data_IF_883526956119
#
_entry.id   IF_883526956119
#
_cell.length_a   1.000
_cell.length_b   1.000
_cell.length_c   1.000
_cell.angle_alpha   90.00
_cell.angle_beta   90.00
_cell.angle_gamma   90.00
#
_symmetry.space_group_name_H-M   'P 1'
#
loop_
_entity.id
_entity.type
_entity.pdbx_description
1 polymer ?
#
# COMPACT_ATOMS: atom_id res chain seq x y z
N UNK A 1 15.12 47.69 25.19
CA UNK A 1 13.55 47.73 25.13
C UNK A 1 13.24 47.53 23.86
N UNK A 2 12.65 46.53 23.45
CA UNK A 2 12.47 45.96 22.19
C UNK A 2 12.54 44.42 22.28
N UNK A 3 11.62 43.61 23.20
CA UNK A 3 11.14 42.16 22.57
C UNK A 3 10.83 41.82 21.87
N UNK A 4 11.04 41.29 20.67
CA UNK A 4 9.78 41.13 19.64
C UNK A 4 9.17 39.09 20.08
N UNK A 5 8.84 38.87 19.66
CA UNK A 5 8.36 37.50 20.41
C UNK A 5 8.08 36.34 18.78
N UNK A 6 8.95 35.53 18.76
CA UNK A 6 8.53 34.42 17.88
C UNK A 6 7.59 33.88 18.23
N UNK A 7 6.34 34.09 17.77
CA UNK A 7 4.90 33.37 17.89
C UNK A 7 5.56 32.03 16.85
N UNK A 8 5.49 31.30 17.36
CA UNK A 8 5.34 30.05 17.41
C UNK A 8 4.11 29.44 16.46
N UNK A 9 4.15 29.09 15.20
CA UNK A 9 3.04 28.81 14.82
C UNK A 9 2.50 27.32 14.71
N UNK A 10 1.36 27.42 15.48
CA UNK A 10 0.70 26.30 16.30
C UNK A 10 -0.14 25.52 14.72
N UNK A 11 0.59 24.34 14.26
CA UNK A 11 0.38 23.72 13.35
C UNK A 11 -1.07 23.27 14.34
N UNK A 12 -1.91 23.91 13.46
CA UNK A 12 -3.59 23.12 14.21
C UNK A 12 -3.56 21.41 13.37
N UNK A 13 -3.10 20.68 14.13
CA UNK A 13 -3.34 19.73 14.26
C UNK A 13 -4.97 19.15 14.28
N UNK A 14 -5.79 19.45 13.08
CA UNK A 14 -7.23 18.94 13.51
C UNK A 14 -6.60 17.25 13.00
N UNK A 15 -6.49 16.61 13.66
CA UNK A 15 -6.80 15.22 13.76
C UNK A 15 -7.97 14.71 13.44
N UNK A 16 -8.72 15.22 11.73
CA UNK A 16 -10.16 14.59 11.36
C UNK A 16 -10.49 13.08 12.10
N UNK A 17 -11.84 13.63 13.01
CA UNK A 17 -11.43 11.93 14.21
C UNK A 17 -12.29 11.14 13.03
N UNK A 18 -11.53 10.39 13.27
CA UNK A 18 -11.90 8.94 12.92
C UNK A 18 -13.30 8.56 13.13
N UNK A 19 -14.24 8.47 11.99
CA UNK A 19 -15.50 8.42 12.15
C UNK A 19 -15.60 7.25 13.23
N UNK A 20 -16.19 7.30 14.17
CA UNK A 20 -16.57 6.26 15.01
C UNK A 20 -17.38 4.47 14.99
N UNK A 21 -17.99 5.51 13.84
CA UNK A 21 -18.80 3.93 13.26
C UNK A 21 -17.93 3.18 11.83
N UNK A 22 -17.69 2.13 11.82
CA UNK A 22 -16.87 1.55 10.44
C UNK A 22 -18.19 1.29 9.64
N UNK A 23 -18.23 1.91 8.24
CA UNK A 23 -19.20 1.57 7.44
C UNK A 23 -18.38 1.31 6.19
N UNK A 24 -19.32 0.61 5.42
CA UNK A 24 -18.22 0.21 4.28
C UNK A 24 -19.17 1.15 3.23
N UNK A 25 -18.21 1.47 2.72
CA UNK A 25 -17.99 2.20 1.20
C UNK A 25 -19.63 1.49 0.41
N UNK A 26 -20.13 1.95 -0.49
CA UNK A 26 -20.82 1.40 -1.37
C UNK A 26 -20.23 0.17 -2.56
N UNK A 27 -20.91 -0.53 -2.64
CA UNK A 27 -20.19 -1.92 -3.66
C UNK A 27 -19.97 -0.87 -4.97
N UNK A 28 -19.34 -1.92 -5.85
CA UNK A 28 -18.34 -1.27 -7.07
C UNK A 28 -19.20 -2.30 -8.38
N UNK A 29 -19.53 -1.27 -9.42
CA UNK A 29 -20.17 -2.44 -10.75
C UNK A 29 -18.97 -2.62 -11.44
N UNK A 30 -18.47 -4.05 -11.00
CA UNK A 30 -17.70 -4.50 -11.79
C UNK A 30 -17.57 -5.03 -13.34
N UNK A 31 -18.80 -4.95 -14.10
CA UNK A 31 -19.29 -4.95 -15.54
C UNK A 31 -18.68 -4.16 -16.36
N UNK A 32 -17.95 -3.23 -16.01
CA UNK A 32 -17.47 -2.14 -16.91
C UNK A 32 -15.94 -2.52 -16.16
N UNK A 33 -15.35 -3.62 -15.70
CA UNK A 33 -13.62 -3.69 -15.55
C UNK A 33 -13.43 -4.88 -15.83
N UNK A 34 -12.61 -4.77 -17.83
CA UNK A 34 -12.21 -5.44 -18.17
C UNK A 34 -10.96 -6.53 -17.93
N UNK A 35 -9.99 -5.69 -16.90
CA UNK A 35 -8.58 -5.74 -16.77
C UNK A 35 -8.40 -6.83 -15.53
N UNK A 36 -8.50 -8.16 -16.04
CA UNK A 36 -8.46 -9.04 -14.92
C UNK A 36 -7.96 -8.90 -13.18
N UNK A 37 -6.82 -8.60 -13.08
CA UNK A 37 -6.34 -7.84 -12.04
C UNK A 37 -7.28 -6.97 -11.16
N UNK A 38 -7.51 -5.65 -12.16
CA UNK A 38 -8.10 -4.75 -11.08
C UNK A 38 -10.10 -5.91 -11.05
N UNK A 39 -10.55 -6.32 -11.16
CA UNK A 39 -11.27 -7.11 -11.16
C UNK A 39 -11.55 -8.10 -9.74
N UNK A 40 -9.87 -8.17 -9.89
CA UNK A 40 -9.67 -9.26 -8.28
C UNK A 40 -9.42 -8.14 -7.51
N UNK A 41 -8.95 -7.72 -7.24
CA UNK A 41 -8.39 -6.36 -5.97
C UNK A 41 -10.00 -5.49 -6.02
N UNK A 42 -10.74 -5.01 -6.81
CA UNK A 42 -11.74 -4.50 -6.76
C UNK A 42 -12.91 -5.27 -5.86
N UNK A 43 -13.16 -6.84 -6.27
CA UNK A 43 -13.60 -7.87 -5.38
C UNK A 43 -13.26 -7.99 -3.85
N UNK A 44 -12.31 -7.26 -3.09
CA UNK A 44 -11.87 -7.14 -2.18
C UNK A 44 -12.28 -6.27 -1.35
N UNK A 45 -12.24 -5.95 0.48
CA UNK A 45 -13.44 -5.48 0.77
C UNK A 45 -12.34 -4.04 1.13
N UNK A 46 -10.94 -3.83 0.56
CA UNK A 46 -9.68 -2.68 1.26
C UNK A 46 -10.98 -1.71 0.52
N UNK A 47 -11.28 -1.87 -1.12
CA UNK A 47 -12.01 -0.73 -1.94
C UNK A 47 -12.95 -0.05 -1.32
N UNK A 48 -13.41 -0.92 -0.49
CA UNK A 48 -14.93 -0.15 0.50
C UNK A 48 -14.68 0.21 2.05
N UNK A 49 -13.24 -0.18 2.36
CA UNK A 49 -12.58 0.66 3.48
C UNK A 49 -12.26 1.99 3.65
N UNK A 50 -11.85 2.88 4.10
CA UNK A 50 -11.12 4.26 3.95
C UNK A 50 -9.84 3.95 4.35
N UNK A 51 -8.54 4.38 4.27
CA UNK A 51 -7.36 3.97 4.08
C UNK A 51 -7.15 4.14 6.02
N UNK A 52 -7.67 5.51 6.13
CA UNK A 52 -6.88 5.96 7.90
C UNK A 52 -8.24 5.16 8.54
N UNK A 53 -8.96 4.34 8.69
CA UNK A 53 -9.75 3.40 9.02
C UNK A 53 -9.38 2.08 8.99
N UNK A 54 -8.89 1.88 8.27
CA UNK A 54 -7.93 0.19 8.21
C UNK A 54 -6.82 0.43 8.62
N UNK A 55 -6.23 1.30 8.46
CA UNK A 55 -4.89 1.76 9.74
C UNK A 55 -5.25 1.63 11.10
N UNK A 56 -5.92 2.48 11.14
CA UNK A 56 -6.25 2.34 12.87
C UNK A 56 -6.79 0.93 13.12
N UNK A 57 -7.75 0.23 12.61
CA UNK A 57 -8.38 -1.20 12.79
C UNK A 57 -7.02 -2.49 12.70
N UNK A 58 -5.96 -1.47 11.81
CA UNK A 58 -4.38 -2.58 12.15
C UNK A 58 -3.61 -2.27 13.44
N UNK A 59 -4.01 -1.37 13.84
CA UNK A 59 -3.23 -0.73 15.04
C UNK A 59 -3.90 -1.82 16.33
N UNK A 60 -5.58 -1.46 16.73
CA UNK A 60 -6.04 -2.14 16.92
C UNK A 60 -5.61 -3.69 17.12
N UNK A 61 -5.54 -4.57 16.10
CA UNK A 61 -5.25 -5.91 15.83
C UNK A 61 -4.07 -6.04 16.55
N UNK A 62 -3.11 -5.63 16.11
CA UNK A 62 -2.04 -5.24 16.11
C UNK A 62 -1.57 -5.22 17.87
N UNK A 63 -1.88 -3.98 18.40
CA UNK A 63 -2.08 -3.67 19.43
C UNK A 63 -2.59 -5.56 20.45
N UNK A 64 -3.98 -5.99 20.09
CA UNK A 64 -3.88 -7.16 20.98
C UNK A 64 -3.44 -8.78 20.58
N UNK A 65 -2.47 -8.39 19.38
CA UNK A 65 -1.66 -9.40 19.31
C UNK A 65 -0.14 -9.18 19.57
N UNK A 66 -0.12 -7.68 20.81
CA UNK A 66 0.83 -8.04 21.45
C UNK A 66 2.74 -7.00 20.93
N UNK A 67 2.26 -6.39 19.62
CA UNK A 67 2.73 -5.73 19.08
C UNK A 67 3.67 -6.21 18.04
N UNK A 68 4.00 -7.46 18.20
CA UNK A 68 4.75 -8.60 17.14
C UNK A 68 5.09 -8.34 15.56
N UNK A 69 4.46 -6.77 15.24
CA UNK A 69 4.83 -7.28 13.98
C UNK A 69 4.01 -7.93 13.05
N UNK A 70 3.25 -8.04 13.68
CA UNK A 70 1.84 -9.08 13.02
C UNK A 70 0.92 -9.40 13.92
N UNK A 71 -0.38 -9.95 12.89
CA UNK A 71 -1.91 -9.86 13.62
C UNK A 71 -2.37 -11.40 12.75
N UNK A 72 -3.54 -11.55 13.47
CA UNK A 72 -4.31 -12.46 13.24
C UNK A 72 -5.13 -12.88 12.36
N UNK A 73 -5.84 -13.61 11.37
CA UNK A 73 -7.06 -13.09 11.11
C UNK A 73 -8.03 -12.84 12.27
N UNK A 74 -8.20 -14.06 13.14
CA UNK A 74 -9.06 -14.00 14.11
C UNK A 74 -8.51 -12.45 14.73
N UNK A 75 -8.18 -11.47 15.18
CA UNK A 75 -7.94 -10.19 15.45
C UNK A 75 -8.50 -9.26 14.48
N UNK A 76 -8.06 -9.57 13.31
CA UNK A 76 -8.74 -8.61 12.22
C UNK A 76 -10.06 -8.60 11.94
N UNK A 77 -10.88 -9.66 12.10
CA UNK A 77 -12.36 -10.13 12.32
C UNK A 77 -13.21 -9.22 13.37
N UNK A 78 -11.82 -9.06 14.16
CA UNK A 78 -12.74 -8.83 15.63
C UNK A 78 -13.24 -7.02 15.42
N UNK A 79 -12.33 -6.56 15.15
CA UNK A 79 -11.74 -5.07 14.79
C UNK A 79 -12.78 -4.04 13.43
N UNK A 80 -12.65 -5.40 12.57
CA UNK A 80 -13.13 -5.53 11.60
C UNK A 80 -15.13 -6.06 11.37
N UNK A 81 -15.79 -5.19 12.14
CA UNK A 81 -16.63 -5.75 12.24
C UNK A 81 -18.08 -6.09 11.22
N UNK A 82 -17.75 -5.39 9.92
CA UNK A 82 -18.38 -5.04 8.72
C UNK A 82 -19.39 -6.20 8.43
N UNK A 83 -20.36 -6.21 7.06
CA UNK A 83 -20.60 -6.96 6.06
C UNK A 83 -20.13 -7.22 5.29
N UNK A 84 -18.63 -6.05 4.69
CA UNK A 84 -17.85 -6.70 3.71
C UNK A 84 -16.79 -7.30 4.07
N UNK A 85 -16.40 -7.15 5.69
CA UNK A 85 -15.15 -8.26 5.83
C UNK A 85 -15.66 -9.31 7.12
N UNK A 86 -16.98 -9.51 7.25
CA UNK A 86 -17.86 -10.86 7.47
C UNK A 86 -16.78 -11.91 7.29
N UNK A 87 -16.22 -12.17 6.03
CA UNK A 87 -16.32 -13.43 4.98
C UNK A 87 -14.57 -13.56 5.88
N UNK A 88 -13.90 -13.13 6.92
CA UNK A 88 -12.77 -13.44 7.71
C UNK A 88 -13.22 -14.28 8.46
N UNK A 89 -14.68 -14.98 9.28
CA UNK A 89 -14.99 -15.77 9.88
C UNK A 89 -14.97 -17.19 9.49
N UNK A 90 -14.63 -17.21 8.10
CA UNK A 90 -14.64 -18.51 7.75
C UNK A 90 -13.11 -18.36 7.00
N UNK A 91 -12.35 -19.15 7.47
CA UNK A 91 -11.24 -19.84 6.51
C UNK A 91 -10.46 -20.17 5.66
N UNK A 92 -12.10 -20.44 4.64
CA UNK A 92 -11.89 -20.82 3.69
C UNK A 92 -12.33 -20.10 2.75
N UNK A 93 -12.71 -18.90 3.15
CA UNK A 93 -13.39 -17.90 2.15
C UNK A 93 -12.25 -17.29 1.74
N UNK A 94 -12.80 -16.60 0.20
CA UNK A 94 -11.60 -16.24 -0.51
C UNK A 94 -10.67 -14.81 0.23
N UNK A 95 -11.63 -14.01 0.93
CA UNK A 95 -10.75 -13.13 1.54
C UNK A 95 -9.76 -13.74 2.67
N UNK A 96 -9.67 -15.17 3.48
CA UNK A 96 -9.49 -15.32 4.53
C UNK A 96 -7.92 -16.02 3.56
N UNK A 97 -7.71 -17.03 2.43
CA UNK A 97 -7.12 -17.28 1.50
C UNK A 97 -6.12 -16.27 0.63
N UNK A 98 -6.54 -14.92 0.87
CA UNK A 98 -5.74 -13.71 0.08
C UNK A 98 -4.65 -13.35 1.51
N UNK A 99 -5.53 -13.27 2.95
CA UNK A 99 -4.76 -12.67 3.49
C UNK A 99 -3.77 -13.82 3.90
N UNK A 100 -3.82 -14.99 4.03
CA UNK A 100 -3.00 -16.17 4.70
C UNK A 100 -1.88 -16.55 3.82
N UNK A 101 -2.16 -16.33 2.50
CA UNK A 101 -1.25 -16.95 1.87
C UNK A 101 0.33 -15.92 2.02
N UNK A 102 1.38 -16.54 1.06
CA UNK A 102 2.79 -16.47 1.57
C UNK A 102 2.87 -14.66 1.00
N UNK A 103 2.34 -14.36 0.36
CA UNK A 103 2.28 -13.07 -0.12
C UNK A 103 2.25 -11.84 0.94
N UNK A 104 1.46 -12.16 1.78
CA UNK A 104 1.44 -11.75 3.24
C UNK A 104 2.09 -12.49 4.72
N UNK A 105 3.30 -12.45 4.25
CA UNK A 105 4.08 -13.26 5.19
C UNK A 105 5.28 -12.43 4.88
N UNK A 106 5.82 -12.02 5.79
CA UNK A 106 7.68 -11.97 5.79
C UNK A 106 8.52 -12.91 6.02
N UNK A 107 9.03 -12.99 4.26
CA UNK A 107 10.08 -14.36 4.41
C UNK A 107 11.25 -14.74 5.19
N UNK A 108 11.48 -13.83 6.14
CA UNK A 108 12.81 -13.68 7.40
C UNK A 108 11.88 -13.35 8.40
N UNK A 109 11.09 -13.87 8.91
CA UNK A 109 10.25 -14.07 10.03
C UNK A 109 9.69 -15.47 9.70
N UNK A 110 9.75 -16.57 11.38
CA UNK A 110 9.00 -17.40 11.04
C UNK A 110 7.81 -17.59 11.70
N UNK A 111 7.10 -17.01 10.89
CA UNK A 111 5.29 -17.03 11.02
C UNK A 111 4.53 -17.92 11.12
N UNK A 112 3.84 -18.44 12.12
CA UNK A 112 2.82 -18.97 11.95
C UNK A 112 1.46 -18.87 10.83
N UNK A 113 1.28 -19.91 10.46
CA UNK A 113 -0.11 -20.17 9.23
C UNK A 113 -0.68 -19.32 9.39
N UNK A 114 -1.45 -18.45 10.76
CA UNK A 114 -2.63 -17.41 11.01
C UNK A 114 -1.93 -16.83 11.37
N UNK A 115 -0.82 -15.73 10.90
CA UNK A 115 -0.30 -14.84 11.05
C UNK A 115 -0.12 -14.12 9.82
N UNK A 116 -0.31 -12.43 10.16
CA UNK A 116 -0.26 -12.09 9.11
C UNK A 116 0.94 -10.74 8.86
N UNK A 117 2.05 -10.58 8.42
CA UNK A 117 2.73 -9.53 8.20
C UNK A 117 2.18 -7.63 8.03
N UNK A 118 2.27 -7.00 8.96
CA UNK A 118 1.45 -5.47 9.92
C UNK A 118 1.98 -4.98 8.75
N UNK A 119 3.42 -4.75 8.00
CA UNK A 119 3.92 -4.11 6.91
C UNK A 119 3.38 -4.39 6.15
N UNK A 120 3.21 -5.60 5.82
CA UNK A 120 3.00 -5.68 4.44
C UNK A 120 1.14 -5.78 3.98
N UNK A 121 0.81 -5.47 4.78
CA UNK A 121 -0.83 -5.68 5.55
C UNK A 121 -1.00 -3.92 5.54
N UNK A 122 -0.61 -3.58 5.65
CA UNK A 122 -0.17 -1.61 5.83
C UNK A 122 -0.48 -1.29 4.11
N UNK A 123 0.73 -2.16 3.77
CA UNK A 123 1.01 -1.60 2.11
C UNK A 123 0.22 -1.68 1.26
N UNK A 124 -0.43 -3.02 1.35
CA UNK A 124 -1.38 -3.53 0.52
C UNK A 124 -2.55 -2.69 0.75
N UNK A 125 -3.13 -2.28 1.83
CA UNK A 125 -4.12 -1.09 2.46
C UNK A 125 -3.66 0.22 1.68
N UNK A 126 -2.36 0.55 1.64
CA UNK A 126 -2.22 2.10 1.29
C UNK A 126 -2.81 1.77 -0.49
N UNK A 127 -2.33 0.71 -1.16
CA UNK A 127 -2.78 0.44 -2.60
C UNK A 127 -4.43 0.05 -3.09
N UNK A 128 -4.63 -0.60 -2.20
CA UNK A 128 -6.41 -0.69 -2.12
C UNK A 128 -7.42 -0.12 -1.45
N UNK A 129 -7.39 0.64 -0.40
CA UNK A 129 -8.19 1.02 0.49
C UNK A 129 -8.61 2.69 -0.19
N UNK A 130 -9.92 2.74 -0.01
CA UNK A 130 -10.22 4.15 -0.63
C UNK A 130 -9.43 5.53 0.24
N UNK A 131 -9.13 6.66 -0.22
CA UNK A 131 -8.56 7.74 0.65
C UNK A 131 -7.84 8.70 -0.55
N UNK A 132 -7.50 9.73 0.21
CA UNK A 132 -7.39 10.96 -0.86
C UNK A 132 -5.51 10.85 -1.03
N UNK A 133 -4.80 11.04 -2.21
CA UNK A 133 -3.42 10.92 -2.39
C UNK A 133 -2.71 11.93 -1.40
N UNK A 134 -2.98 12.67 -0.50
CA UNK A 134 -2.04 13.32 0.44
C UNK A 134 -2.17 12.49 1.60
N UNK A 135 -3.36 11.61 2.12
CA UNK A 135 -3.65 10.30 3.18
C UNK A 135 -2.76 9.36 2.48
N UNK A 136 -2.44 8.72 1.64
CA UNK A 136 -1.65 8.29 1.21
C UNK A 136 0.09 8.24 0.89
N UNK A 137 0.35 9.38 0.92
CA UNK A 137 1.42 10.23 1.19
C UNK A 137 1.83 10.06 2.35
N UNK A 138 0.91 10.48 3.40
CA UNK A 138 1.22 10.27 5.34
C UNK A 138 1.27 8.89 4.99
N UNK A 139 0.76 8.02 4.56
CA UNK A 139 0.79 6.51 5.45
C UNK A 139 2.49 6.37 5.11
N UNK A 140 2.77 6.27 3.11
CA UNK A 140 4.54 6.05 3.01
C UNK A 140 5.18 6.49 3.85
N UNK A 141 5.43 7.90 3.84
CA UNK A 141 6.37 8.49 4.76
C UNK A 141 6.03 7.86 6.17
N UNK A 142 5.07 7.54 6.93
CA UNK A 142 5.07 6.82 8.00
C UNK A 142 5.94 5.40 8.10
N UNK A 143 5.41 4.27 6.41
CA UNK A 143 6.35 3.60 6.27
C UNK A 143 7.69 3.27 6.38
N UNK A 144 8.32 4.48 5.81
CA UNK A 144 9.85 5.18 5.18
C UNK A 144 10.51 5.34 7.07
N UNK A 145 9.64 6.08 7.40
CA UNK A 145 10.21 6.53 9.00
C UNK A 145 10.44 4.56 9.65
N UNK A 146 9.48 3.96 9.90
CA UNK A 146 9.41 2.86 10.58
C UNK A 146 10.11 1.87 9.75
N UNK A 147 10.80 2.03 8.29
CA UNK A 147 12.22 1.27 7.64
C UNK A 147 13.24 2.11 8.38
N UNK A 148 13.47 2.99 9.17
CA UNK A 148 14.72 3.52 9.80
C UNK A 148 15.22 5.22 8.74
N UNK A 149 13.79 5.77 8.36
CA UNK A 149 14.04 7.17 7.95
C UNK A 149 14.07 7.58 8.95
N UNK A 150 15.27 8.62 9.49
CA UNK A 150 15.37 9.37 10.59
C UNK A 150 14.23 10.70 10.26
N UNK A 151 13.54 10.92 11.51
CA UNK A 151 12.84 12.51 11.51
C UNK A 151 13.64 13.65 10.80
N UNK A 152 14.12 13.30 9.80
CA UNK A 152 14.61 14.89 9.41
C UNK A 152 13.84 16.14 8.85
N UNK A 153 14.35 17.10 9.11
CA UNK A 153 13.07 18.23 8.47
C UNK A 153 13.61 17.77 7.04
N UNK A 154 14.66 17.34 6.29
CA UNK A 154 14.59 17.69 4.62
C UNK A 154 14.74 15.47 4.12
N UNK A 155 14.02 15.24 2.85
CA UNK A 155 13.91 14.14 3.08
C UNK A 155 14.84 13.90 1.67
N UNK A 156 15.91 13.23 1.47
CA UNK A 156 17.09 13.23 0.66
C UNK A 156 16.59 12.33 -1.06
N UNK A 157 16.54 12.99 -1.96
CA UNK A 157 16.57 11.83 -3.50
C UNK A 157 17.65 10.07 -3.41
N UNK A 158 18.34 10.77 -2.79
CA UNK A 158 19.67 9.44 -2.42
C UNK A 158 19.11 8.56 -0.72
N UNK A 159 18.00 9.00 -0.91
CA UNK A 159 17.71 7.82 0.44
C UNK A 159 17.33 6.38 0.24
N UNK A 160 18.24 5.60 0.63
CA UNK A 160 18.47 4.05 0.36
C UNK A 160 17.10 3.60 0.84
N UNK A 161 16.52 4.15 2.11
CA UNK A 161 15.55 3.45 2.26
C UNK A 161 14.28 3.02 2.06
N UNK A 162 14.03 4.19 1.09
CA UNK A 162 13.08 3.85 -0.15
C UNK A 162 12.70 2.40 -0.85
N UNK A 163 14.02 2.49 -1.67
CA UNK A 163 14.49 1.40 -2.45
C UNK A 163 13.64 -0.18 -2.31
N UNK A 164 13.69 -0.75 -0.83
CA UNK A 164 12.95 -1.84 -0.43
C UNK A 164 11.31 -1.23 -0.17
N UNK A 165 10.97 -0.34 0.07
CA UNK A 165 9.81 -0.14 0.16
C UNK A 165 9.37 -0.24 -1.47
N UNK A 166 9.97 0.60 -2.49
CA UNK A 166 9.49 0.60 -3.49
C UNK A 166 9.12 -1.00 -4.23
N UNK A 167 10.32 -1.79 -3.96
CA UNK A 167 10.35 -2.75 -4.21
C UNK A 167 9.67 -3.99 -4.05
N UNK A 168 9.08 -3.56 -2.72
CA UNK A 168 7.80 -4.73 -2.31
C UNK A 168 6.60 -4.01 -2.80
N UNK A 169 6.30 -2.33 -3.13
CA UNK A 169 4.98 -2.59 -3.21
C UNK A 169 4.55 -2.69 -5.05
N UNK A 170 6.07 -2.69 -5.36
CA UNK A 170 6.61 -3.10 -7.40
C UNK A 170 5.81 -4.83 -7.45
N UNK A 171 6.36 -5.67 -6.58
CA UNK A 171 6.09 -7.30 -6.28
C UNK A 171 4.76 -7.32 -6.07
N UNK A 172 3.86 -6.67 -4.76
CA UNK A 172 2.72 -6.32 -4.74
C UNK A 172 1.32 -6.05 -5.99
N UNK A 173 1.57 -5.28 -6.80
CA UNK A 173 0.62 -5.06 -7.91
C UNK A 173 1.08 -5.90 -8.98
N UNK A 174 2.34 -6.53 -8.73
CA UNK A 174 2.78 -7.41 -9.64
C UNK A 174 2.77 -8.85 -9.35
N UNK A 175 3.23 -9.19 -9.14
CA UNK A 175 3.58 -11.42 -8.89
C UNK A 175 2.86 -11.58 -7.82
N UNK A 176 2.82 -10.46 -7.09
CA UNK A 176 1.84 -10.59 -5.87
C UNK A 176 0.22 -11.06 -6.04
N UNK A 177 -0.27 -10.30 -6.82
CA UNK A 177 -1.59 -10.11 -7.10
C UNK A 177 -1.63 -11.18 -7.88
N UNK A 178 -0.48 -11.40 -8.90
CA UNK A 178 -0.74 -12.49 -10.20
C UNK A 178 -0.98 -13.77 -9.15
N UNK A 179 -0.25 -13.85 -8.38
CA UNK A 179 -0.15 -15.54 -7.46
C UNK A 179 -1.67 -15.81 -6.70
N UNK A 180 -2.33 -14.38 -6.02
CA UNK A 180 -3.15 -14.20 -5.48
C UNK A 180 -4.70 -14.28 -6.35
N UNK A 181 -4.87 -13.89 -7.31
CA UNK A 181 -5.76 -13.86 -8.49
C UNK A 181 -5.83 -15.46 -8.90
N UNK A 182 -4.58 -16.21 -9.74
CA UNK A 182 -4.23 -17.67 -9.72
C UNK A 182 -4.75 -18.68 -8.66
N UNK A 183 -4.45 -18.16 -7.28
CA UNK A 183 -5.13 -19.24 -6.03
C UNK A 183 -6.73 -18.93 -5.62
N UNK A 184 -6.93 -17.83 -6.06
CA UNK A 184 -8.31 -17.86 -6.34
C UNK A 184 -9.17 -18.06 -7.36
N UNK A 185 -8.90 -18.60 -8.42
CA UNK A 185 -9.40 -19.48 -9.57
C UNK A 185 -10.15 -19.01 -10.97
N UNK A 186 -9.55 -17.50 -10.90
CA UNK A 186 -9.03 -16.65 -11.91
C UNK A 186 -8.16 -16.91 -12.93
N UNK A 187 -8.60 -17.58 -13.65
CA UNK A 187 -7.40 -18.39 -14.15
C UNK A 187 -7.13 -17.54 -16.34
N UNK A 188 -7.55 -16.76 -16.74
CA UNK A 188 -7.85 -15.81 -17.32
C UNK A 188 -6.57 -14.85 -17.59
N UNK A 189 -5.62 -15.45 -17.55
CA UNK A 189 -4.31 -14.55 -17.60
C UNK A 189 -3.47 -14.41 -18.89
N UNK A 190 -3.02 -13.87 -19.36
CA UNK A 190 -2.07 -14.33 -20.34
C UNK A 190 -0.94 -13.90 -20.30
N UNK A 191 -0.34 -13.89 -18.83
CA UNK A 191 0.61 -13.63 -18.30
C UNK A 191 1.55 -14.97 -18.32
N UNK A 192 3.01 -14.82 -18.51
CA UNK A 192 3.91 -15.99 -18.38
C UNK A 192 4.87 -15.76 -16.74
N UNK A 193 4.86 -16.82 -16.34
CA UNK A 193 6.05 -16.40 -14.98
C UNK A 193 7.13 -15.80 -15.35
N UNK A 194 7.44 -15.86 -17.16
CA UNK A 194 8.73 -15.71 -17.64
C UNK A 194 8.22 -14.09 -17.56
N UNK A 195 7.11 -13.53 -18.17
CA UNK A 195 6.92 -12.03 -18.12
C UNK A 195 6.97 -11.55 -16.61
N UNK A 196 6.72 -12.31 -16.02
CA UNK A 196 6.58 -11.21 -14.30
C UNK A 196 7.87 -11.59 -14.05
N UNK A 197 8.82 -12.24 -14.13
CA UNK A 197 10.16 -12.20 -13.87
C UNK A 197 11.18 -10.79 -14.58
N UNK A 198 10.47 -10.81 -15.51
CA UNK A 198 11.48 -9.54 -16.65
C UNK A 198 10.72 -8.24 -16.53
N UNK A 199 9.15 -8.13 -16.20
CA UNK A 199 8.60 -7.00 -14.84
C UNK A 199 9.39 -6.33 -13.99
N UNK A 200 9.69 -7.19 -13.06
CA UNK A 200 10.48 -7.53 -11.85
C UNK A 200 11.96 -7.40 -11.55
N UNK A 201 12.47 -7.18 -12.63
CA UNK A 201 13.66 -7.13 -12.92
C UNK A 201 14.53 -5.60 -12.23
N UNK A 202 15.43 -6.22 -11.54
CA UNK A 202 15.85 -4.67 -11.31
C UNK A 202 16.57 -3.67 -12.15
N UNK A 203 16.62 -3.76 -13.06
CA UNK A 203 17.58 -2.84 -13.88
C UNK A 203 15.85 -2.30 -14.26
N UNK A 204 14.92 -2.89 -14.46
CA UNK A 204 13.49 -2.69 -15.24
C UNK A 204 12.96 -1.62 -13.48
N UNK A 205 13.08 -1.68 -12.79
CA UNK A 205 12.44 -1.35 -11.59
C UNK A 205 13.48 -0.20 -11.17
N UNK A 206 14.75 -0.08 -11.45
CA UNK A 206 15.42 1.26 -11.38
C UNK A 206 15.12 2.07 -12.14
N UNK A 207 15.00 1.85 -13.48
CA UNK A 207 14.24 3.28 -14.10
C UNK A 207 12.94 4.12 -13.87
N UNK A 208 12.48 3.02 -13.54
CA UNK A 208 11.07 3.29 -12.89
C UNK A 208 11.46 4.46 -11.68
N UNK A 209 12.22 4.03 -10.71
CA UNK A 209 12.75 4.79 -9.49
C UNK A 209 13.15 5.90 -10.02
N UNK A 210 14.57 5.52 -10.18
CA UNK A 210 15.33 6.75 -10.99
C UNK A 210 15.15 7.90 -11.66
N UNK A 211 14.18 7.48 -12.77
CA UNK A 211 13.59 8.11 -14.09
C UNK A 211 12.34 8.99 -13.47
N UNK A 212 11.55 8.30 -13.04
CA UNK A 212 9.58 8.26 -13.01
C UNK A 212 9.44 9.20 -11.71
N UNK A 213 10.19 8.05 -10.79
CA UNK A 213 9.60 8.61 -9.03
C UNK A 213 10.21 9.61 -9.06
N UNK A 214 11.89 9.97 -8.94
CA UNK A 214 12.32 10.91 -8.36
C UNK A 214 12.33 12.10 -9.56
N UNK A 215 11.91 11.80 -10.50
CA UNK A 215 12.03 13.01 -11.82
C UNK A 215 10.66 14.01 -10.73
N UNK A 216 9.47 13.08 -10.65
CA UNK A 216 8.33 13.43 -10.56
C UNK A 216 7.83 14.15 -9.06
N UNK A 217 9.11 13.30 -8.21
CA UNK A 217 9.14 13.63 -6.72
C UNK A 217 10.11 15.03 -6.53
N UNK A 218 11.41 14.61 -6.92
CA UNK A 218 11.95 15.79 -6.86
C UNK A 218 12.73 16.78 -7.73
N UNK A 219 12.49 16.15 -9.21
CA UNK A 219 12.97 17.32 -10.35
C UNK A 219 14.48 17.14 -10.10
N UNK A 220 14.37 18.52 -10.39
CA UNK A 220 15.81 18.97 -10.04
C UNK A 220 16.68 19.32 -8.38
N UNK A 221 15.36 19.10 -8.00
CA UNK A 221 16.18 19.03 -6.29
C UNK A 221 16.97 17.74 -5.68
N UNK A 222 17.77 17.81 -5.00
CA UNK A 222 18.08 16.55 -4.14
C UNK A 222 17.71 16.35 -2.89
N UNK A 223 16.89 17.50 -2.08
CA UNK A 223 16.38 17.51 -1.10
C UNK A 223 15.24 18.19 -1.20
N UNK A 224 13.66 17.45 0.10
CA UNK A 224 13.08 18.14 0.17
C UNK A 224 12.64 18.23 1.50
N UNK A 225 11.64 18.99 1.82
CA UNK A 225 11.11 19.09 3.34
C UNK A 225 10.22 18.25 3.76
N UNK A 226 9.50 17.59 4.42
CA UNK A 226 8.37 16.95 4.77
C UNK A 226 7.79 17.15 4.16
N UNK A 227 7.01 18.59 4.62
CA UNK A 227 5.73 18.86 3.90
C UNK A 227 6.03 19.06 2.28
N UNK A 228 6.64 19.22 1.39
CA UNK A 228 6.62 19.30 0.44
C UNK A 228 7.01 18.42 -0.39
N UNK A 229 7.56 17.43 0.18
CA UNK A 229 7.91 16.02 -0.30
C UNK A 229 6.26 15.64 -0.61
N UNK A 230 5.64 14.89 0.72
CA UNK A 230 3.89 15.38 1.20
C UNK A 230 3.22 15.16 -0.40
N UNK A 231 3.39 17.18 -0.59
CA UNK A 231 2.41 17.60 -1.41
C UNK A 231 2.88 17.11 -2.92
N UNK A 232 4.30 17.13 -3.10
CA UNK A 232 5.19 16.64 -4.49
C UNK A 232 4.45 14.61 -4.81
N UNK A 233 4.62 13.91 -3.91
CA UNK A 233 4.42 12.81 -3.87
C UNK A 233 3.11 12.42 -4.00
N UNK A 234 2.05 13.40 -3.62
CA UNK A 234 0.52 13.00 -3.06
C UNK A 234 -0.02 13.91 -4.93
N UNK A 235 0.47 14.53 -5.39
CA UNK A 235 0.17 15.52 -6.72
C UNK A 235 1.09 14.60 -7.77
N UNK A 236 2.28 14.55 -7.87
CA UNK A 236 3.20 14.33 -9.18
C UNK A 236 3.03 12.91 -9.38
N UNK A 237 3.45 12.23 -7.94
CA UNK A 237 4.05 10.65 -7.98
C UNK A 237 2.32 9.78 -7.44
N UNK A 238 1.23 10.18 -7.48
CA UNK A 238 0.00 9.24 -6.83
C UNK A 238 -0.08 8.12 -7.37
N UNK A 239 0.14 8.68 -8.96
CA UNK A 239 0.21 7.30 -9.70
C UNK A 239 1.09 5.67 -8.95
N UNK A 240 1.56 5.81 -7.86
CA UNK A 240 2.62 5.16 -7.24
C UNK A 240 1.20 4.43 -6.25
N UNK A 241 0.32 4.91 -5.41
CA UNK A 241 -0.74 4.89 -5.05
C UNK A 241 -1.73 3.96 -5.59
N UNK A 242 -1.68 4.03 -7.20
CA UNK A 242 -2.80 3.28 -8.28
C UNK A 242 -2.16 1.66 -8.40
N UNK A 243 -2.54 1.05 -7.65
CA UNK A 243 -2.14 -0.35 -8.46
C UNK A 243 -2.34 -0.73 -9.71
N UNK A 244 -3.32 -0.17 -10.33
CA UNK A 244 -3.32 -0.59 -11.94
C UNK A 244 -2.38 0.26 -12.24
N UNK A 245 -2.33 1.75 -12.00
CA UNK A 245 -0.98 2.85 -12.78
C UNK A 245 0.50 2.29 -12.17
N UNK A 246 0.43 2.00 -11.27
CA UNK A 246 2.15 1.33 -11.38
C UNK A 246 2.23 0.28 -11.95
N UNK A 247 1.20 -0.58 -11.72
CA UNK A 247 1.76 -1.32 -12.83
C UNK A 247 1.63 -1.52 -14.37
N UNK A 248 0.63 -0.89 -14.84
CA UNK A 248 1.05 -0.44 -16.32
C UNK A 248 2.50 0.29 -16.61
N UNK A 249 2.78 1.19 -15.69
CA UNK A 249 4.18 1.59 -15.77
C UNK A 249 5.36 0.24 -15.84
N UNK A 250 5.38 -0.66 -14.91
CA UNK A 250 6.17 -1.64 -14.50
C UNK A 250 6.24 -2.41 -15.84
N UNK A 251 5.04 -2.63 -16.36
CA UNK A 251 5.11 -3.62 -17.74
C UNK A 251 5.44 -2.90 -18.88
N UNK A 252 4.87 -1.67 -19.16
CA UNK A 252 5.13 -0.64 -20.19
C UNK A 252 6.70 -0.66 -20.04
N UNK A 253 7.80 -0.31 -19.03
CA UNK A 253 8.85 -0.21 -19.34
C UNK A 253 9.88 -1.27 -19.59
N UNK A 254 9.12 -2.20 -19.11
CA UNK A 254 9.81 -3.73 -19.56
C UNK A 254 9.74 -4.33 -20.87
N UNK A 255 8.51 -3.45 -21.59
CA UNK A 255 8.21 -3.46 -23.20
C UNK A 255 7.32 -5.24 -22.71
N UNK A 256 7.03 -5.53 -21.62
CA UNK A 256 5.92 -6.36 -21.87
C UNK A 256 4.46 -5.99 -22.16
N UNK A 257 4.07 -6.47 -22.95
CA UNK A 257 2.28 -5.97 -23.36
C UNK A 257 1.27 -6.07 -22.11
N UNK A 258 0.96 -5.09 -21.51
CA UNK A 258 -0.06 -4.94 -20.86
C UNK A 258 -1.40 -5.55 -21.49
N UNK A 259 -1.92 -6.95 -21.03
CA UNK A 259 -3.38 -7.03 -22.25
C UNK A 259 -4.50 -7.10 -21.21
N UNK A 260 -5.64 -6.51 -21.62
CA UNK A 260 -7.06 -6.34 -20.88
C UNK A 260 -8.00 -7.21 -21.31
#
# INVERSE_FOLDING_TARGET
MGADCCAAAEIDQTVTAVPETLTDLPEIDFAGIKDPFEKFEQSLPFNRTLLATMQAKIDDAHKACGEQGWVTLSSLHKVLPTKAWAPLADIESKLAKVLLSDEFKDPKANQQPDQIDVGILIMFSLLHCAGKPYDRAVVLYGILQDGGLEAHEEISAGDKDFIPVFNKMAKLVTKDIFNLTKRCGETDFSYSDSDIRKVLDEENLEVIREEQWLDDVYGNQSRLTNERWLEKVSKTANWFFSSNDFRRRIFSNAQVQYKH
#
